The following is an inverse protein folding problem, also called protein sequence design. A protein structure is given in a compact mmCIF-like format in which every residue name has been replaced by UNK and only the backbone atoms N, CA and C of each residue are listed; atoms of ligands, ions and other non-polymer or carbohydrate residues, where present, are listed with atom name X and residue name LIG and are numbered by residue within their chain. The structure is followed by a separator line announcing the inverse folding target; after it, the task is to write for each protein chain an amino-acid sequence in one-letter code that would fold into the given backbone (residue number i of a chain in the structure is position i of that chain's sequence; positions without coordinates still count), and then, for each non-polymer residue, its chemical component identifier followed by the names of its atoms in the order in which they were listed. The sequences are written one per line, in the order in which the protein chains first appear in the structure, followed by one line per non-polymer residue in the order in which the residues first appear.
data_IF_557389582155
#
_entry.id   IF_557389582155
#
_cell.length_a   1.000
_cell.length_b   1.000
_cell.length_c   1.000
_cell.angle_alpha   90.00
_cell.angle_beta   90.00
_cell.angle_gamma   90.00
#
_symmetry.space_group_name_H-M   'P 1'
#
loop_
_entity.id
_entity.type
_entity.pdbx_description
1 polymer ?
#
# COMPACT_ATOMS: atom_id res chain seq x y z
N UNK A 1 -10.36 -22.44 13.83
CA UNK A 1 -10.40 -21.61 13.05
C UNK A 1 -10.59 -21.04 12.01
N UNK A 2 -11.82 -20.60 10.99
CA UNK A 2 -11.60 -21.40 9.41
C UNK A 2 -10.64 -19.71 8.92
N UNK A 3 -9.86 -20.21 7.82
CA UNK A 3 -9.06 -18.91 7.36
C UNK A 3 -7.96 -18.77 8.15
N UNK A 4 -7.06 -19.06 9.25
CA UNK A 4 -5.83 -19.50 9.82
C UNK A 4 -4.35 -19.06 9.24
N UNK A 5 -4.83 -19.82 7.65
CA UNK A 5 -3.43 -19.19 6.73
C UNK A 5 -3.30 -17.63 6.21
N UNK A 6 -4.63 -17.45 5.51
CA UNK A 6 -5.27 -15.97 5.38
C UNK A 6 -4.64 -15.17 6.35
N UNK A 7 -5.11 -15.50 7.92
CA UNK A 7 -5.28 -14.82 9.00
C UNK A 7 -3.63 -14.26 8.94
N UNK A 8 -2.70 -15.29 9.35
CA UNK A 8 -1.48 -14.82 9.39
C UNK A 8 -0.66 -14.60 8.93
N UNK A 9 -0.67 -14.18 7.24
CA UNK A 9 -0.54 -13.65 6.09
C UNK A 9 -0.18 -12.08 6.00
N UNK A 10 -1.82 -12.22 6.50
CA UNK A 10 -2.12 -10.23 6.67
C UNK A 10 -1.46 -10.03 8.44
N UNK A 11 -1.27 -10.76 9.05
CA UNK A 11 -1.13 -10.44 10.32
C UNK A 11 0.79 -9.99 10.19
N UNK A 12 1.68 -10.96 9.01
CA UNK A 12 2.72 -10.78 8.76
C UNK A 12 2.71 -9.73 7.70
N UNK A 13 2.16 -9.46 6.96
CA UNK A 13 1.80 -9.21 5.80
C UNK A 13 1.79 -7.25 6.92
N UNK A 14 0.83 -7.00 7.55
CA UNK A 14 0.59 -5.89 7.78
C UNK A 14 1.74 -5.62 9.13
N UNK A 15 2.33 -6.41 9.90
CA UNK A 15 3.58 -6.07 10.52
C UNK A 15 4.73 -5.30 9.23
N UNK A 16 5.04 -6.05 8.37
CA UNK A 16 5.82 -5.77 7.48
C UNK A 16 5.79 -4.08 6.54
N UNK A 17 4.48 -4.18 6.64
CA UNK A 17 3.97 -2.58 6.40
C UNK A 17 3.97 -1.93 7.18
N UNK A 18 4.29 -1.86 8.58
CA UNK A 18 4.24 -1.01 9.53
C UNK A 18 6.29 -1.02 9.97
N UNK A 19 6.62 -1.83 9.80
CA UNK A 19 8.06 -1.66 9.98
C UNK A 19 8.92 -0.82 8.51
N UNK A 20 7.99 -1.12 7.61
CA UNK A 20 8.37 -0.17 6.81
C UNK A 20 8.44 1.11 7.05
N UNK A 21 7.86 1.55 7.55
CA UNK A 21 7.14 2.60 7.98
C UNK A 21 6.30 4.03 7.37
N UNK A 22 5.41 2.73 6.55
CA UNK A 22 4.82 3.47 5.29
C UNK A 22 5.18 4.28 4.31
N UNK A 23 6.89 4.42 4.16
CA UNK A 23 7.49 5.00 3.08
C UNK A 23 7.20 5.09 2.38
N UNK A 24 6.72 3.85 1.58
CA UNK A 24 6.29 4.10 0.25
C UNK A 24 5.07 4.47 -0.28
N UNK A 25 4.09 4.63 0.36
CA UNK A 25 2.43 4.78 0.44
C UNK A 25 2.62 6.50 0.64
N UNK A 26 3.17 6.98 1.84
CA UNK A 26 3.18 8.00 2.27
C UNK A 26 4.23 9.10 1.19
N UNK A 27 5.79 8.50 0.91
CA UNK A 27 6.17 8.96 0.00
C UNK A 27 5.73 9.29 -1.53
N UNK A 28 5.20 8.29 -1.77
CA UNK A 28 3.97 8.76 -3.11
C UNK A 28 3.30 9.87 -2.74
N UNK A 29 2.48 10.27 -1.76
CA UNK A 29 1.91 11.30 -1.44
C UNK A 29 2.48 12.57 -1.53
N UNK A 30 3.60 12.45 -0.63
CA UNK A 30 4.99 13.41 -0.70
C UNK A 30 4.97 13.78 -2.49
N UNK A 31 5.32 12.67 -3.27
CA UNK A 31 5.51 12.95 -4.37
C UNK A 31 4.69 13.56 -5.36
N UNK A 32 3.66 13.68 -5.37
CA UNK A 32 2.62 13.85 -5.91
C UNK A 32 2.03 15.29 -5.19
N UNK A 33 2.11 15.50 -4.03
CA UNK A 33 2.54 17.11 -3.17
C UNK A 33 3.34 17.65 -3.99
N UNK A 34 4.75 17.31 -4.11
CA UNK A 34 5.68 18.29 -4.66
C UNK A 34 5.45 18.57 -6.39
N UNK A 35 4.95 17.71 -7.04
CA UNK A 35 4.42 17.80 -8.82
C UNK A 35 3.19 18.61 -8.59
N UNK A 36 2.20 18.53 -7.98
CA UNK A 36 1.08 19.32 -8.31
C UNK A 36 1.66 20.77 -7.63
N UNK A 37 2.42 21.08 -6.99
CA UNK A 37 3.02 22.43 -6.01
C UNK A 37 3.52 22.54 -7.04
N UNK A 38 4.44 22.06 -8.08
CA UNK A 38 5.44 22.91 -9.29
C UNK A 38 4.64 22.97 -9.92
N UNK A 39 3.02 23.36 -10.26
CA UNK A 39 2.18 23.97 -11.07
C UNK A 39 1.44 24.76 -11.05
N UNK A 40 1.82 26.04 -10.98
CA UNK A 40 1.49 27.49 -10.63
C UNK A 40 -0.01 27.61 -11.25
N UNK A 41 -0.52 27.18 -12.10
CA UNK A 41 -1.81 26.97 -12.45
C UNK A 41 -3.06 26.14 -11.43
N UNK A 42 -2.54 25.59 -10.79
CA UNK A 42 -3.45 24.73 -9.65
C UNK A 42 -3.37 25.24 -8.27
N UNK A 43 -2.75 26.60 -8.02
CA UNK A 43 -2.49 27.51 -7.10
C UNK A 43 -4.20 28.08 -6.14
N UNK A 44 -4.53 27.89 -7.10
CA UNK A 44 -5.90 28.56 -6.65
C UNK A 44 -7.16 27.40 -5.90
N UNK A 45 -6.35 26.19 -6.40
CA UNK A 45 -6.74 24.94 -5.35
C UNK A 45 -5.88 23.94 -5.00
N UNK A 46 -4.76 24.47 -4.28
CA UNK A 46 -3.89 23.85 -3.20
C UNK A 46 -4.44 23.53 -1.90
N UNK A 47 -5.92 24.47 -1.45
CA UNK A 47 -6.34 24.19 -0.42
C UNK A 47 -7.08 22.43 -0.59
N UNK A 48 -7.72 22.36 -1.91
CA UNK A 48 -8.75 21.68 -1.51
C UNK A 48 -7.89 20.28 -1.95
N UNK A 49 -6.75 20.51 -2.99
CA UNK A 49 -5.71 19.41 -3.24
C UNK A 49 -4.85 18.51 -1.72
N UNK A 50 -4.66 19.63 -1.20
CA UNK A 50 -3.95 19.20 0.11
C UNK A 50 -4.77 18.45 1.47
N UNK A 51 -5.95 19.17 1.82
CA UNK A 51 -6.95 18.64 2.48
C UNK A 51 -6.89 16.72 1.85
N UNK A 52 -7.17 17.04 0.39
CA UNK A 52 -7.24 15.24 -0.13
C UNK A 52 -6.37 14.28 0.13
N UNK A 53 -4.97 15.09 0.04
CA UNK A 53 -3.38 14.05 0.09
C UNK A 53 -3.52 14.09 1.57
N UNK A 54 -4.39 14.91 2.51
CA UNK A 54 -3.48 15.08 3.99
C UNK A 54 -4.60 13.73 3.85
N UNK A 55 -5.79 13.08 3.38
CA UNK A 55 -6.52 12.32 4.29
C UNK A 55 -6.18 11.09 3.85
N UNK A 56 -5.63 11.07 2.08
CA UNK A 56 -5.20 9.51 2.09
C UNK A 56 -3.83 9.11 2.26
N UNK A 57 -3.06 10.47 2.64
CA UNK A 57 -1.58 10.50 3.95
C UNK A 57 -1.98 9.48 5.14
N UNK A 58 -3.51 10.12 5.73
CA UNK A 58 -3.65 9.24 6.76
C UNK A 58 -4.15 7.70 7.16
N UNK A 59 -4.63 7.61 5.43
CA UNK A 59 -5.24 6.51 5.30
C UNK A 59 -4.17 5.64 4.90
N UNK A 60 -3.21 5.60 4.33
CA UNK A 60 -1.66 5.28 3.37
C UNK A 60 -0.96 4.78 4.83
N UNK A 61 -1.19 5.55 6.06
CA UNK A 61 -0.30 5.67 7.30
C UNK A 61 -1.31 4.48 7.97
N UNK A 62 -2.54 4.26 7.92
CA UNK A 62 -3.28 3.07 8.79
C UNK A 62 -3.46 2.14 7.98
N UNK A 63 -2.78 1.57 6.76
CA UNK A 63 -3.00 0.95 5.82
C UNK A 63 -2.60 -0.41 6.69
N UNK A 64 -1.24 -0.72 7.25
CA UNK A 64 -0.50 -1.86 8.24
C UNK A 64 -1.65 -2.59 9.40
N UNK A 65 -2.31 -1.03 9.63
CA UNK A 65 -3.28 -1.55 10.82
C UNK A 65 -4.38 -2.02 10.41
N UNK A 66 -4.57 -1.55 9.74
CA UNK A 66 -5.95 -1.55 8.96
C UNK A 66 -6.01 -3.24 8.12
N UNK A 67 -5.06 -3.68 7.31
CA UNK A 67 -4.92 -5.14 7.12
C UNK A 67 -4.86 -6.25 8.13
N UNK A 68 -4.02 -6.01 9.26
CA UNK A 68 -3.88 -6.51 10.81
C UNK A 68 -5.77 -6.81 11.04
N UNK A 69 -5.87 -5.58 11.22
CA UNK A 69 -7.72 -6.13 11.79
C UNK A 69 -8.66 -7.02 10.36
N UNK A 70 -8.32 -6.16 9.25
CA UNK A 70 -8.88 -7.02 7.87
C UNK A 70 -8.96 -8.33 8.69
N UNK A 71 -7.69 -9.36 8.42
CA UNK A 71 -7.04 -10.06 8.95
C UNK A 71 -7.64 -10.96 9.84
N UNK A 72 -7.75 -10.45 11.02
CA UNK A 72 -8.62 -10.71 11.73
C UNK A 72 -10.12 -11.03 11.75
N UNK A 73 -10.57 -10.35 11.38
CA UNK A 73 -11.68 -10.69 10.67
C UNK A 73 -12.04 -11.32 9.75
N UNK A 74 -11.30 -11.75 8.46
CA UNK A 74 -11.33 -13.07 7.63
C UNK A 74 -11.58 -14.62 8.64
N UNK A 75 -10.97 -14.60 10.42
CA UNK A 75 -11.12 -15.64 11.04
C UNK A 75 -12.69 -16.03 11.65
N UNK A 76 -13.42 -14.52 11.52
CA UNK A 76 -14.61 -14.92 11.93
C UNK A 76 -15.84 -14.78 11.40
N UNK A 77 -17.17 -15.15 11.41
CA UNK A 77 -18.14 -14.95 10.75
C UNK A 77 -18.22 -13.71 9.13
N UNK A 78 -17.92 -12.79 9.31
CA UNK A 78 -17.59 -11.50 8.43
C UNK A 78 -16.66 -11.19 7.59
N UNK A 79 -16.03 -12.89 6.46
CA UNK A 79 -15.15 -12.69 6.09
C UNK A 79 -15.19 -12.09 4.87
N UNK A 80 -16.40 -11.44 4.22
CA UNK A 80 -16.34 -10.44 3.43
C UNK A 80 -16.27 -9.27 3.94
N UNK A 81 -16.59 -8.66 4.96
CA UNK A 81 -16.02 -7.17 5.12
C UNK A 81 -14.45 -7.20 5.81
N UNK A 82 -13.59 -8.23 5.96
CA UNK A 82 -12.35 -8.40 6.34
C UNK A 82 -12.21 -8.39 5.06
N UNK A 83 -12.24 -8.84 3.80
CA UNK A 83 -11.43 -9.19 2.39
C UNK A 83 -12.09 -7.38 1.90
N UNK A 84 -12.83 -6.72 2.00
CA UNK A 84 -13.80 -5.24 1.92
C UNK A 84 -12.25 -4.44 2.68
N UNK A 85 -11.88 -4.60 4.07
CA UNK A 85 -11.20 -3.79 4.51
C UNK A 85 -9.76 -3.62 4.13
N UNK A 86 -9.23 -4.89 3.91
CA UNK A 86 -8.15 -5.57 3.51
C UNK A 86 -7.77 -4.87 1.81
N UNK A 87 -8.89 -4.73 0.76
CA UNK A 87 -8.87 -4.03 -0.29
C UNK A 87 -8.67 -2.92 -0.15
N UNK A 88 -9.45 -1.74 0.28
CA UNK A 88 -9.09 -0.74 0.90
C UNK A 88 -7.31 -0.15 1.57
N UNK A 89 -7.16 -1.16 2.30
CA UNK A 89 -5.91 -0.58 3.45
C UNK A 89 -5.17 -1.01 2.30
N UNK A 90 -4.85 -1.95 1.79
CA UNK A 90 -4.22 -2.98 0.25
C UNK A 90 -3.68 -1.70 -0.89
N UNK A 91 -5.04 -1.15 -1.15
CA UNK A 91 -5.10 -0.46 -2.67
C UNK A 91 -4.46 0.55 -2.79
N UNK A 92 -3.81 1.53 -1.61
CA UNK A 92 -2.68 2.42 -1.72
C UNK A 92 -1.51 2.22 -1.78
N UNK A 93 -1.00 1.10 -1.35
CA UNK A 93 0.26 0.50 -1.20
C UNK A 93 0.44 0.25 -2.63
N UNK A 94 -0.61 -0.83 -3.30
CA UNK A 94 -0.57 -1.80 -4.93
C UNK A 94 -0.39 0.03 -5.86
N UNK A 95 -0.93 0.87 -5.84
CA UNK A 95 -0.87 2.01 -6.63
C UNK A 95 0.43 2.70 -6.57
N UNK A 96 1.34 2.74 -5.05
CA UNK A 96 2.39 3.26 -5.12
C UNK A 96 3.34 2.10 -5.78
N UNK A 97 3.21 0.77 -5.70
CA UNK A 97 3.89 -0.29 -6.26
C UNK A 97 4.04 -0.35 -7.44
N UNK A 98 2.75 -0.03 -8.53
CA UNK A 98 2.24 0.06 -9.48
C UNK A 98 3.71 1.65 -9.92
N UNK A 99 3.60 2.85 -9.71
CA UNK A 99 4.12 4.32 -9.40
C UNK A 99 6.03 3.78 -9.16
N UNK A 100 6.03 2.83 -8.60
CA UNK A 100 7.38 2.65 -8.30
C UNK A 100 7.98 1.81 -9.58
N UNK A 101 7.17 1.03 -10.16
CA UNK A 101 7.41 0.25 -11.08
C UNK A 101 8.11 1.30 -12.47
N UNK A 102 7.07 2.13 -12.52
CA UNK A 102 6.87 3.13 -13.86
C UNK A 102 7.81 3.74 -13.74
N UNK A 103 8.46 4.29 -12.54
CA UNK A 103 9.44 5.51 -12.34
C UNK A 103 11.10 4.82 -12.61
N UNK A 104 10.73 3.23 -12.11
CA UNK A 104 12.58 2.59 -12.54
C UNK A 104 12.27 2.24 -13.92
N UNK A 105 11.35 2.24 -14.47
CA UNK A 105 11.27 1.73 -16.18
C UNK A 105 11.69 3.12 -16.61
N UNK A 106 11.37 3.88 -16.23
CA UNK A 106 11.71 5.64 -16.96
C UNK A 106 13.09 5.65 -16.33
N UNK A 107 13.61 5.63 -15.90
CA UNK A 107 14.64 6.19 -15.30
C UNK A 107 16.32 5.29 -15.95
N UNK A 108 15.76 3.98 -15.51
CA UNK A 108 16.47 2.92 -16.00
C UNK A 108 16.51 2.05 -16.78
N UNK A 109 15.24 1.77 -17.89
CA UNK A 109 14.99 1.06 -18.63
C UNK A 109 14.54 -0.12 -18.28
N UNK A 110 14.79 -1.65 -19.31
CA UNK A 110 14.46 -2.89 -18.91
C UNK A 110 15.95 -3.18 -17.97
N UNK A 111 17.01 -2.71 -17.07
CA UNK A 111 18.04 -2.59 -16.35
C UNK A 111 17.67 -2.41 -15.20
N UNK A 112 16.51 -1.04 -15.06
CA UNK A 112 15.93 -0.69 -14.14
C UNK A 112 15.07 -1.90 -13.04
N UNK A 113 14.21 -2.36 -14.37
CA UNK A 113 13.52 -3.35 -14.09
C UNK A 113 14.05 -4.80 -13.01
N UNK A 114 15.17 -5.18 -13.26
CA UNK A 114 15.83 -6.33 -12.72
C UNK A 114 16.18 -5.99 -11.49
N UNK A 115 16.65 -4.36 -11.08
CA UNK A 115 16.82 -3.94 -9.83
C UNK A 115 15.59 -3.66 -9.31
N UNK A 116 15.30 -3.43 -9.74
CA UNK A 116 13.46 -3.31 -8.65
C UNK A 116 13.08 -4.82 -8.39
N UNK A 117 12.87 -5.77 -9.53
CA UNK A 117 12.86 -7.33 -8.94
C UNK A 117 13.43 -7.60 -7.75
N UNK A 118 15.06 -7.31 -7.67
CA UNK A 118 15.61 -7.81 -6.44
C UNK A 118 15.31 -6.74 -5.26
N UNK A 119 15.10 -5.30 -5.09
CA UNK A 119 14.16 -4.23 -4.24
C UNK A 119 13.21 -4.91 -4.23
N UNK A 120 12.23 -5.79 -4.60
CA UNK A 120 10.72 -6.42 -3.88
C UNK A 120 10.97 -7.43 -3.16
N UNK A 121 11.68 -8.36 -3.45
CA UNK A 121 12.24 -9.61 -2.93
C UNK A 121 13.14 -9.62 -1.54
N UNK A 122 13.76 -7.95 -1.26
CA UNK A 122 14.33 -7.32 -0.10
C UNK A 122 13.46 -6.40 0.64
N UNK A 123 12.50 -6.03 0.28
CA UNK A 123 11.83 -4.74 0.64
C UNK A 123 10.80 -5.37 1.80
N UNK A 124 10.55 -5.45 2.65
CA UNK A 124 9.69 -5.47 3.79
C UNK A 124 8.03 -5.05 2.94
N UNK A 125 8.08 -3.29 2.77
CA UNK A 125 6.90 -2.72 2.16
C UNK A 125 6.03 -3.93 0.79
N UNK A 126 7.20 -4.22 0.25
CA UNK A 126 6.61 -5.03 -1.03
C UNK A 126 6.14 -6.66 -0.35
N UNK A 127 7.03 -6.90 0.27
CA UNK A 127 6.72 -8.17 0.59
C UNK A 127 5.42 -7.72 1.65
N UNK A 128 5.26 -7.14 2.24
CA UNK A 128 4.25 -7.07 3.50
C UNK A 128 2.79 -7.01 2.04
N UNK A 129 2.93 -6.27 0.98
CA UNK A 129 1.96 -6.17 0.19
C UNK A 129 1.30 -7.32 -0.70
N UNK A 130 2.30 -8.15 -1.20
CA UNK A 130 2.02 -9.32 -1.87
C UNK A 130 1.79 -10.24 -0.71
N UNK A 131 2.11 -10.49 0.32
CA UNK A 131 1.25 -11.51 1.32
C UNK A 131 0.19 -10.89 1.74
N UNK A 132 -0.24 -10.01 1.54
CA UNK A 132 -1.59 -8.94 1.94
C UNK A 132 -2.82 -9.49 1.04
N UNK A 133 -2.25 -9.56 -0.16
CA UNK A 133 -2.82 -9.71 -1.41
C UNK A 133 -3.12 -11.57 -1.72
N UNK A 134 -2.03 -12.00 -1.28
CA UNK A 134 -2.68 -13.57 -1.25
C UNK A 134 -3.21 -14.04 -0.38
N UNK A 135 -3.43 -13.46 1.26
CA UNK A 135 -3.73 -13.71 1.79
C UNK A 135 -5.96 -13.31 1.82
N UNK A 136 -5.60 -12.10 0.80
CA UNK A 136 -7.50 -12.37 0.67
C UNK A 136 -7.79 -12.96 -0.70
N UNK A 137 -7.14 -13.19 -1.44
CA UNK A 137 -7.45 -14.03 -2.58
C UNK A 137 -7.50 -15.79 -2.34
N UNK A 138 -6.66 -15.89 -0.96
CA UNK A 138 -6.79 -17.44 -0.19
C UNK A 138 -7.91 -17.46 0.58
N UNK A 139 -8.78 -16.60 1.71
CA UNK A 139 -9.57 -16.19 2.30
C UNK A 139 -10.79 -16.54 1.52
N UNK A 140 -11.53 -17.68 2.25
CA UNK A 140 -13.07 -18.21 1.60
C UNK A 140 -13.75 -18.05 2.83
#
# INVERSE_FOLDING_TARGET
MKNQTPFALCFIGGLFLILAGYNHGVGTIFLIYGVVHSISALASYYFIIDSILFILGLIAWAGGYAVIIGGYLLTTSHVRLGKFVIAIAAGFGLISFILTILWFFLVGGWVGLLFLTWLILNSLWALGLVLTIIARSRAK
#
